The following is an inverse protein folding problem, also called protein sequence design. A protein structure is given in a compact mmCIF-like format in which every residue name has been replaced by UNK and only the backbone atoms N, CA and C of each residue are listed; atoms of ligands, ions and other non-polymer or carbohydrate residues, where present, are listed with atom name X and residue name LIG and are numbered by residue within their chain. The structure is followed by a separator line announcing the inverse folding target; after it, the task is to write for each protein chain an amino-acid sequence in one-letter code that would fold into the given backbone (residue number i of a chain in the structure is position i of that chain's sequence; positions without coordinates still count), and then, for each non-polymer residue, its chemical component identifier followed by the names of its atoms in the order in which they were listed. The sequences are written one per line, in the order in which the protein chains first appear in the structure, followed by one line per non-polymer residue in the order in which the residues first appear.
data_IF_237273011002
#
_entry.id   IF_237273011002
#
_cell.length_a   1.000
_cell.length_b   1.000
_cell.length_c   1.000
_cell.angle_alpha   90.00
_cell.angle_beta   90.00
_cell.angle_gamma   90.00
#
_symmetry.space_group_name_H-M   'P 1'
#
loop_
_entity.id
_entity.type
_entity.pdbx_description
1 polymer ?
#
# COMPACT_ATOMS: atom_id res chain seq x y z
N UNK A 1 19.60 0.12 -35.95
CA UNK A 1 19.12 0.88 -34.54
C UNK A 1 18.07 -0.16 -34.19
N UNK A 2 17.12 -1.42 -34.84
CA UNK A 2 16.16 -1.82 -34.15
C UNK A 2 16.60 -2.94 -33.01
N UNK A 3 17.82 -3.98 -33.52
CA UNK A 3 18.07 -4.90 -32.66
C UNK A 3 18.74 -4.55 -31.29
N UNK A 4 19.32 -3.05 -31.25
CA UNK A 4 19.78 -2.65 -29.89
C UNK A 4 18.88 -1.97 -28.72
N UNK A 5 17.75 -1.44 -29.57
CA UNK A 5 16.49 -1.51 -28.94
C UNK A 5 15.83 -2.55 -28.37
N UNK A 6 15.78 -3.52 -28.88
CA UNK A 6 15.06 -4.91 -28.83
C UNK A 6 15.83 -5.73 -27.58
N UNK A 7 17.45 -5.70 -27.63
CA UNK A 7 18.40 -5.72 -26.79
C UNK A 7 17.94 -5.09 -25.91
N UNK A 8 18.28 -4.02 -25.35
CA UNK A 8 17.82 -3.22 -24.21
C UNK A 8 16.84 -3.84 -23.26
N UNK A 9 15.38 -3.62 -24.21
CA UNK A 9 14.09 -3.45 -23.48
C UNK A 9 14.10 -4.83 -22.83
N UNK A 10 14.89 -6.27 -23.62
CA UNK A 10 14.68 -7.30 -23.35
C UNK A 10 15.66 -7.97 -21.85
N UNK A 11 16.42 -6.45 -21.75
CA UNK A 11 17.70 -6.67 -20.65
C UNK A 11 16.80 -6.32 -19.30
N UNK A 12 16.15 -5.14 -19.63
CA UNK A 12 15.39 -4.47 -18.38
C UNK A 12 14.56 -5.14 -17.66
N UNK A 13 13.25 -6.32 -18.67
CA UNK A 13 12.60 -6.65 -18.37
C UNK A 13 12.90 -7.89 -17.22
N UNK A 14 14.47 -8.78 -17.89
CA UNK A 14 14.82 -9.57 -16.88
C UNK A 14 15.59 -8.91 -15.58
N UNK A 15 15.70 -7.36 -15.76
CA UNK A 15 16.13 -7.18 -14.26
C UNK A 15 15.14 -6.74 -13.23
N UNK A 16 13.79 -6.20 -14.02
CA UNK A 16 12.84 -6.22 -13.13
C UNK A 16 12.14 -7.40 -12.59
N UNK A 17 12.31 -8.15 -13.51
CA UNK A 17 11.66 -9.89 -12.92
C UNK A 17 12.91 -10.14 -11.91
N UNK A 18 13.90 -10.00 -11.74
CA UNK A 18 15.15 -10.25 -11.06
C UNK A 18 14.55 -9.31 -9.74
N UNK A 19 14.23 -8.36 -9.44
CA UNK A 19 14.23 -7.70 -8.58
C UNK A 19 12.64 -8.15 -7.75
N UNK A 20 11.83 -7.95 -8.63
CA UNK A 20 10.32 -8.51 -8.10
C UNK A 20 10.85 -9.82 -7.67
N UNK A 21 11.51 -10.50 -7.59
CA UNK A 21 11.85 -12.02 -7.25
C UNK A 21 12.11 -12.01 -6.05
N UNK A 22 13.47 -10.52 -5.83
CA UNK A 22 13.73 -10.96 -4.50
C UNK A 22 12.78 -9.77 -3.46
N UNK A 23 11.93 -8.93 -4.18
CA UNK A 23 11.16 -8.27 -3.21
C UNK A 23 9.74 -9.72 -2.22
N UNK A 24 9.65 -10.50 -3.74
CA UNK A 24 8.68 -12.10 -3.16
C UNK A 24 9.47 -12.62 -2.14
N UNK A 25 10.60 -12.68 -2.51
CA UNK A 25 11.35 -13.47 -1.96
C UNK A 25 11.39 -13.09 0.24
N UNK A 26 11.63 -11.79 -0.61
CA UNK A 26 11.70 -11.13 0.80
C UNK A 26 10.62 -11.02 1.86
N UNK A 27 9.77 -10.99 1.60
CA UNK A 27 7.93 -11.04 2.01
C UNK A 27 7.41 -12.41 2.26
N UNK A 28 8.22 -13.32 1.89
CA UNK A 28 8.26 -14.39 2.49
C UNK A 28 9.01 -15.20 3.15
N UNK A 29 10.13 -14.42 3.65
CA UNK A 29 11.55 -14.50 4.59
C UNK A 29 10.65 -14.73 5.92
N UNK A 30 9.44 -13.70 6.21
CA UNK A 30 8.50 -13.82 7.22
C UNK A 30 7.37 -14.46 7.33
N UNK A 31 7.34 -15.70 6.10
CA UNK A 31 5.80 -16.35 5.89
C UNK A 31 6.43 -17.43 7.24
N UNK A 32 4.92 -17.52 8.51
CA UNK A 32 4.74 -18.66 9.48
C UNK A 32 4.95 -17.85 10.91
N UNK A 33 5.62 -16.45 10.44
CA UNK A 33 6.23 -15.50 11.78
C UNK A 33 4.71 -14.82 12.28
N UNK A 34 5.22 -13.95 13.14
CA UNK A 34 3.98 -12.90 14.13
C UNK A 34 4.41 -11.59 12.97
N UNK A 35 5.47 -11.91 12.32
CA UNK A 35 6.16 -10.21 11.26
C UNK A 35 5.81 -10.66 10.23
N UNK A 36 5.03 -11.52 9.40
CA UNK A 36 4.48 -11.53 8.69
C UNK A 36 3.18 -10.63 8.42
N UNK A 37 3.58 -9.89 6.93
CA UNK A 37 2.37 -8.49 6.79
C UNK A 37 0.87 -9.09 6.68
N UNK A 38 0.52 -10.06 6.68
CA UNK A 38 -0.74 -11.08 6.06
C UNK A 38 -1.16 -11.10 7.49
N UNK A 39 -0.62 -11.89 8.59
CA UNK A 39 -0.51 -12.06 10.23
C UNK A 39 -0.68 -10.38 10.65
N UNK A 40 0.02 -9.74 10.45
CA UNK A 40 -0.28 -7.86 10.85
C UNK A 40 -1.22 -7.65 10.74
N UNK A 41 -1.55 -8.04 9.45
CA UNK A 41 -3.41 -7.67 9.04
C UNK A 41 -4.08 -8.24 9.65
N UNK A 42 -4.25 -9.63 10.02
CA UNK A 42 -5.50 -10.18 10.33
C UNK A 42 -5.56 -9.55 11.91
N UNK A 43 -4.32 -9.58 12.53
CA UNK A 43 -4.32 -9.02 14.35
C UNK A 43 -5.20 -7.95 14.08
N UNK A 44 -4.41 -6.75 13.26
CA UNK A 44 -5.09 -5.41 13.16
C UNK A 44 -7.02 -5.49 13.04
N UNK A 45 -6.96 -6.49 12.18
CA UNK A 45 -8.48 -7.00 11.72
C UNK A 45 -9.06 -7.18 12.99
N UNK A 46 -8.40 -7.98 13.66
CA UNK A 46 -9.09 -8.40 14.62
C UNK A 46 -9.35 -7.73 16.12
N UNK A 47 -8.92 -6.27 16.27
CA UNK A 47 -8.85 -5.53 16.72
C UNK A 47 -9.84 -4.65 16.10
N UNK A 48 -10.37 -3.90 15.31
CA UNK A 48 -11.24 -3.88 14.23
C UNK A 48 -12.53 -4.29 14.84
N UNK A 49 -12.63 -5.24 14.68
CA UNK A 49 -13.91 -6.14 15.02
C UNK A 49 -14.23 -5.93 16.27
N UNK A 50 -13.08 -5.88 17.26
CA UNK A 50 -13.63 -5.98 18.62
C UNK A 50 -13.68 -4.55 19.09
N UNK A 51 -13.73 -3.19 18.01
CA UNK A 51 -14.00 -2.23 18.47
C UNK A 51 -15.36 -1.56 18.43
N UNK A 52 -15.93 -2.58 17.04
CA UNK A 52 -16.99 -1.85 16.55
C UNK A 52 -17.86 -2.88 16.94
N UNK A 53 -19.19 -2.73 17.67
CA UNK A 53 -20.62 -3.02 18.23
C UNK A 53 -21.46 -2.89 16.84
N UNK A 54 -21.44 -2.38 16.01
CA UNK A 54 -22.19 -2.81 14.72
C UNK A 54 -21.69 -3.10 13.27
N UNK A 55 -22.61 -3.80 12.77
CA UNK A 55 -21.42 -3.89 11.51
C UNK A 55 -21.27 -2.58 10.45
N UNK A 56 -22.39 -1.98 10.72
CA UNK A 56 -21.97 -0.38 10.04
C UNK A 56 -20.97 -0.07 10.53
N UNK A 57 -20.44 0.17 11.45
CA UNK A 57 -19.64 1.01 12.28
C UNK A 57 -18.13 0.00 11.78
N UNK A 58 -18.20 -1.15 11.62
CA UNK A 58 -17.15 -2.25 11.27
C UNK A 58 -16.92 -1.68 10.07
N UNK A 59 -17.97 -1.02 9.04
CA UNK A 59 -18.01 -0.77 7.86
C UNK A 59 -17.45 0.29 7.50
N UNK A 60 -17.99 1.35 8.59
CA UNK A 60 -17.23 2.77 8.87
C UNK A 60 -15.85 2.68 9.34
N UNK A 61 -15.47 1.93 10.11
CA UNK A 61 -13.68 1.65 10.71
C UNK A 61 -12.31 1.17 9.68
N UNK A 62 -13.37 -0.08 8.47
CA UNK A 62 -12.79 -0.75 7.86
C UNK A 62 -12.45 0.87 6.55
N UNK A 63 -13.20 1.35 6.15
CA UNK A 63 -13.37 2.42 5.08
C UNK A 63 -12.18 3.30 5.70
N UNK A 64 -12.85 3.77 6.65
CA UNK A 64 -11.50 4.92 7.26
C UNK A 64 -9.91 4.66 7.20
N UNK A 65 -9.67 3.07 7.87
CA UNK A 65 -8.08 2.12 7.84
C UNK A 65 -7.74 2.12 6.41
N UNK A 66 -8.66 1.95 5.73
CA UNK A 66 -8.15 1.65 3.72
C UNK A 66 -7.62 2.80 3.69
N UNK A 67 -8.62 3.95 4.00
CA UNK A 67 -8.34 5.25 3.18
C UNK A 67 -7.00 5.77 3.64
N UNK A 68 -7.52 5.94 4.88
CA UNK A 68 -5.66 5.91 5.49
C UNK A 68 -4.32 5.29 4.74
N UNK A 69 -4.80 4.20 4.82
CA UNK A 69 -3.66 3.38 4.61
C UNK A 69 -3.87 3.37 3.36
N UNK A 70 -4.38 3.16 2.59
CA UNK A 70 -3.82 3.83 0.74
C UNK A 70 -3.10 5.02 0.46
N UNK A 71 -3.60 6.00 0.95
CA UNK A 71 -2.81 7.05 0.99
C UNK A 71 -1.23 7.14 1.66
N UNK A 72 -1.08 6.23 2.80
CA UNK A 72 0.47 6.03 2.79
C UNK A 72 1.16 5.23 2.12
N UNK A 73 0.52 4.41 1.18
CA UNK A 73 1.15 3.57 0.43
C UNK A 73 1.35 4.44 -0.58
N UNK A 74 0.34 5.32 -1.35
CA UNK A 74 1.15 6.47 -2.01
C UNK A 74 1.84 7.06 -1.58
N UNK A 75 1.85 7.53 -0.13
CA UNK A 75 3.90 8.09 0.22
C UNK A 75 4.69 7.58 -0.05
N UNK A 76 4.57 6.63 0.22
CA UNK A 76 6.06 5.19 -0.06
C UNK A 76 6.32 4.97 -1.41
N UNK A 77 5.24 5.07 -2.03
CA UNK A 77 5.77 4.81 -3.67
C UNK A 77 6.40 5.49 -3.83
N UNK A 78 6.07 7.14 -3.96
CA UNK A 78 6.85 8.80 -3.99
C UNK A 78 7.91 8.63 -3.09
N UNK A 79 8.31 7.49 -1.92
CA UNK A 79 9.48 7.82 -1.08
C UNK A 79 10.38 7.02 -2.05
N UNK A 80 10.01 5.74 -2.73
CA UNK A 80 10.74 4.90 -3.54
C UNK A 80 11.15 5.54 -4.78
N UNK A 81 10.91 6.14 -5.55
CA UNK A 81 11.07 7.18 -6.45
C UNK A 81 12.00 8.22 -5.88
N UNK A 82 12.04 9.05 -5.15
CA UNK A 82 12.70 10.25 -4.47
C UNK A 82 14.20 9.33 -4.09
N UNK A 83 14.09 8.26 -3.41
CA UNK A 83 15.19 7.49 -3.55
C UNK A 83 16.51 7.00 -4.06
N UNK A 84 15.47 6.79 -5.35
CA UNK A 84 16.07 6.20 -6.66
C UNK A 84 16.71 7.68 -7.58
N UNK A 85 16.39 8.84 -7.28
CA UNK A 85 16.65 9.64 -7.59
C UNK A 85 17.55 10.54 -7.24
N UNK A 86 17.74 10.21 -5.88
CA UNK A 86 18.77 10.38 -4.94
C UNK A 86 19.89 9.38 -4.49
N UNK A 87 20.56 7.94 -4.84
CA UNK A 87 20.38 7.40 -3.86
C UNK A 87 21.84 7.48 -2.95
N UNK A 88 22.70 8.34 -3.68
CA UNK A 88 23.71 8.63 -2.90
C UNK A 88 23.11 9.28 -1.23
N UNK A 89 21.97 9.53 -1.16
CA UNK A 89 21.62 10.53 0.17
C UNK A 89 20.65 9.28 1.20
N UNK A 90 20.40 8.24 -0.02
CA UNK A 90 19.04 7.97 0.34
C UNK A 90 18.60 7.32 1.63
N UNK A 91 19.66 6.76 2.61
CA UNK A 91 19.28 6.53 3.58
C UNK A 91 19.07 7.67 4.58
N UNK A 92 19.57 8.60 4.41
CA UNK A 92 19.50 10.27 5.00
C UNK A 92 18.34 10.23 4.74
N UNK A 93 17.33 10.61 3.56
CA UNK A 93 16.12 10.64 3.22
C UNK A 93 15.17 9.61 4.23
N UNK A 94 15.31 8.49 4.53
CA UNK A 94 14.75 7.61 4.97
C UNK A 94 14.63 7.94 6.32
N UNK A 95 15.62 8.63 7.11
CA UNK A 95 15.85 9.16 8.38
C UNK A 95 15.19 9.98 8.71
N UNK A 96 15.03 11.19 7.50
CA UNK A 96 14.50 11.88 7.70
C UNK A 96 12.67 11.82 7.21
N UNK A 97 12.82 11.17 6.26
CA UNK A 97 11.25 10.69 6.60
C UNK A 97 10.68 10.26 7.45
N UNK A 98 11.43 9.10 8.61
CA UNK A 98 10.58 8.76 9.69
C UNK A 98 10.77 9.52 10.75
N UNK A 99 11.72 10.89 11.07
CA UNK A 99 11.51 12.23 11.72
C UNK A 99 10.10 12.86 11.31
N UNK A 100 9.98 12.94 10.20
CA UNK A 100 8.83 13.37 9.50
C UNK A 100 6.76 13.16 9.70
N UNK A 101 7.19 11.92 10.48
CA UNK A 101 6.00 10.87 10.45
C UNK A 101 4.70 12.14 10.99
N UNK A 102 4.95 12.76 12.13
CA UNK A 102 3.96 13.29 12.82
C UNK A 102 3.22 14.63 11.86
N UNK A 103 3.59 15.38 11.28
CA UNK A 103 3.34 15.93 10.32
C UNK A 103 2.49 15.63 9.12
N UNK A 104 3.29 13.92 8.79
CA UNK A 104 2.43 13.31 7.78
C UNK A 104 1.41 12.35 7.77
N UNK A 105 1.30 12.39 9.92
CA UNK A 105 0.21 11.73 10.11
C UNK A 105 -0.85 12.46 9.88
N UNK A 106 -1.14 14.01 10.26
CA UNK A 106 -2.03 15.12 10.70
C UNK A 106 -2.61 15.16 8.47
N UNK A 107 -1.45 15.29 7.64
CA UNK A 107 -1.87 15.64 6.48
C UNK A 107 -2.53 14.08 5.90
N UNK A 108 -2.22 13.14 6.19
CA UNK A 108 -2.97 11.90 5.91
C UNK A 108 -4.03 11.58 6.27
N UNK A 109 -4.51 12.24 7.78
CA UNK A 109 -5.52 12.32 8.82
C UNK A 109 -6.57 13.48 7.88
N UNK A 110 -6.22 14.70 7.62
CA UNK A 110 -7.41 15.50 7.22
C UNK A 110 -7.94 14.98 5.51
N UNK A 111 -6.82 14.47 5.02
CA UNK A 111 -7.20 13.56 3.32
C UNK A 111 -8.25 12.63 3.44
N UNK A 112 -8.09 11.99 4.48
CA UNK A 112 -8.91 10.64 4.77
C UNK A 112 -10.29 11.05 5.48
N UNK A 113 -10.10 12.14 6.14
CA UNK A 113 -11.39 12.95 6.84
C UNK A 113 -12.33 13.42 5.56
N UNK A 114 -10.97 14.02 4.73
CA UNK A 114 -12.32 14.73 3.34
C UNK A 114 -13.14 13.52 2.36
N UNK A 115 -12.36 12.10 1.69
CA UNK A 115 -12.15 11.30 1.36
C UNK A 115 -14.04 10.27 2.12
N UNK A 116 -13.42 10.11 3.42
CA UNK A 116 -14.95 9.39 4.32
C UNK A 116 -15.71 10.42 3.84
N UNK A 117 -15.83 11.49 4.14
CA UNK A 117 -16.63 13.15 3.75
C UNK A 117 -17.72 12.25 2.19
N UNK A 118 -16.82 12.70 1.50
CA UNK A 118 -17.05 12.10 0.06
C UNK A 118 -18.30 11.00 0.32
N UNK A 119 -17.57 9.86 0.71
CA UNK A 119 -18.31 8.96 0.52
C UNK A 119 -19.48 8.92 1.63
N UNK A 120 -19.26 9.37 2.69
CA UNK A 120 -20.81 9.02 3.47
C UNK A 120 -22.25 10.32 2.57
N UNK A 121 -20.95 11.31 2.14
CA UNK A 121 -22.23 11.75 1.12
C UNK A 121 -22.39 11.42 -0.07
N UNK A 122 -22.56 10.10 -0.13
CA UNK A 122 -23.00 9.89 -1.58
C UNK A 122 -21.79 10.42 -2.87
N UNK A 123 -21.04 10.41 -2.75
CA UNK A 123 -19.81 11.07 -3.60
C UNK A 123 -20.02 12.60 -3.86
N UNK A 124 -20.93 13.56 -2.92
CA UNK A 124 -21.12 14.50 -2.92
C UNK A 124 -19.82 15.44 -2.37
N UNK A 125 -19.10 16.37 -3.14
CA UNK A 125 -18.23 16.83 -2.80
C UNK A 125 -18.29 18.85 -2.79
N UNK A 126 -18.72 19.53 -1.64
CA UNK A 126 -18.37 21.28 -1.90
C UNK A 126 -17.14 21.34 -0.88
N UNK A 127 -16.11 22.10 -1.90
CA UNK A 127 -14.74 22.46 -1.65
C UNK A 127 -13.94 21.79 -0.63
N UNK A 128 -13.97 20.59 -1.35
CA UNK A 128 -12.64 19.61 -1.08
C UNK A 128 -11.74 20.38 -0.96
N UNK A 129 -10.24 19.92 -0.49
CA UNK A 129 -9.19 20.29 -1.32
C UNK A 129 -8.53 18.78 -1.62
N UNK A 130 -9.34 17.96 -1.93
CA UNK A 130 -8.51 16.75 -2.20
C UNK A 130 -9.78 16.09 -3.53
N UNK A 131 -10.42 16.62 -4.34
CA UNK A 131 -11.59 16.47 -5.60
C UNK A 131 -10.52 15.56 -6.32
N UNK A 132 -9.18 15.67 -6.68
CA UNK A 132 -8.50 14.97 -7.83
C UNK A 132 -8.27 13.56 -7.68
N UNK A 133 -8.69 13.56 -6.62
CA UNK A 133 -8.50 12.01 -5.83
C UNK A 133 -9.73 11.19 -5.79
N UNK A 134 -11.01 11.57 -6.14
CA UNK A 134 -12.47 11.00 -5.63
C UNK A 134 -12.92 10.44 -6.61
N UNK A 135 -12.30 9.70 -7.92
CA UNK A 135 -12.12 8.98 -9.43
C UNK A 135 -12.06 7.59 -8.70
N UNK A 136 -10.73 7.75 -7.80
CA UNK A 136 -10.38 6.59 -7.51
C UNK A 136 -11.16 5.69 -6.34
N UNK A 137 -12.18 6.49 -5.63
CA UNK A 137 -12.99 6.11 -4.53
C UNK A 137 -13.99 5.18 -5.20
N UNK A 138 -14.49 5.50 -6.31
CA UNK A 138 -15.84 4.83 -7.00
C UNK A 138 -16.36 3.53 -6.85
N UNK A 139 -15.13 2.65 -6.99
CA UNK A 139 -15.11 1.05 -6.28
C UNK A 139 -15.81 0.98 -4.66
N UNK A 140 -15.28 2.33 -4.00
CA UNK A 140 -16.02 1.94 -2.79
C UNK A 140 -16.83 2.54 -2.52
N UNK A 141 -17.95 3.49 -3.50
CA UNK A 141 -19.20 4.04 -3.30
C UNK A 141 -19.88 3.09 -3.39
N UNK A 142 -19.69 2.08 -4.60
CA UNK A 142 -20.52 1.31 -5.38
C UNK A 142 -21.11 -0.31 -3.68
N UNK A 143 -20.05 -0.07 -3.20
CA UNK A 143 -19.56 -1.31 -2.17
C UNK A 143 -20.46 -0.74 -0.96
N UNK A 144 -20.32 0.53 -0.70
CA UNK A 144 -20.91 0.88 0.60
C UNK A 144 -22.17 1.08 0.47
N UNK A 145 -22.55 1.45 -0.74
CA UNK A 145 -23.92 1.81 -0.77
C UNK A 145 -24.80 0.23 -0.73
N UNK A 146 -24.40 -0.64 -1.50
CA UNK A 146 -24.39 -2.60 -1.20
C UNK A 146 -24.06 -3.14 0.47
N UNK A 147 -23.76 -1.99 0.99
CA UNK A 147 -23.26 -2.46 2.76
C UNK A 147 -22.39 -3.66 2.65
N UNK A 148 -21.68 -3.80 1.45
CA UNK A 148 -20.70 -5.17 1.23
C UNK A 148 -19.78 -5.29 2.16
N UNK A 149 -19.90 -5.80 3.23
CA UNK A 149 -18.70 -5.68 4.46
C UNK A 149 -17.34 -7.07 4.10
N UNK A 150 -17.93 -8.14 3.25
CA UNK A 150 -17.14 -9.22 3.10
C UNK A 150 -15.96 -8.16 1.75
N UNK A 151 -16.23 -7.30 0.93
CA UNK A 151 -15.69 -6.29 0.40
C UNK A 151 -14.84 -5.73 0.97
N UNK A 152 -14.80 -5.05 1.85
CA UNK A 152 -14.07 -3.78 2.74
C UNK A 152 -13.42 -4.82 3.93
N UNK A 153 -13.57 -6.15 4.24
CA UNK A 153 -12.79 -6.81 5.22
C UNK A 153 -11.55 -7.25 4.35
N UNK A 154 -12.05 -8.06 2.88
CA UNK A 154 -10.78 -8.37 2.07
C UNK A 154 -10.06 -6.86 1.82
N UNK A 155 -10.52 -6.29 1.35
CA UNK A 155 -9.81 -5.20 0.48
C UNK A 155 -8.87 -3.83 1.82
N UNK A 156 -9.45 -4.35 3.60
CA UNK A 156 -8.73 -3.78 4.51
C UNK A 156 -7.14 -5.00 4.65
N UNK A 157 -7.65 -6.05 4.61
CA UNK A 157 -6.62 -7.15 4.58
C UNK A 157 -5.49 -6.60 3.18
N UNK A 158 -6.09 -6.23 1.56
CA UNK A 158 -5.11 -6.05 0.76
C UNK A 158 -3.74 -5.25 1.01
N UNK A 159 -4.88 -3.66 1.29
CA UNK A 159 -4.77 -2.62 1.99
C UNK A 159 -3.38 -2.63 3.10
N UNK A 160 -3.70 -3.53 4.05
CA UNK A 160 -2.75 -3.41 5.21
C UNK A 160 -1.51 -4.05 5.29
N UNK A 161 -2.00 -5.24 4.13
CA UNK A 161 -0.73 -5.89 3.93
C UNK A 161 0.09 -5.79 2.78
N UNK A 162 -0.26 -4.82 1.98
CA UNK A 162 0.53 -4.29 1.10
C UNK A 162 1.41 -3.02 1.76
N UNK A 163 0.63 -2.57 2.43
CA UNK A 163 1.51 -1.29 3.45
C UNK A 163 2.22 -1.49 4.38
N UNK A 164 2.35 -2.90 4.91
CA UNK A 164 3.41 -3.45 5.65
C UNK A 164 4.31 -3.68 4.60
N UNK A 165 4.18 -4.35 3.89
CA UNK A 165 5.15 -5.18 3.20
C UNK A 165 5.40 -3.91 2.71
N UNK A 166 5.93 -2.87 1.77
CA UNK A 166 5.99 -1.93 1.28
C UNK A 166 6.92 -1.46 3.00
N UNK A 167 6.49 -1.05 3.41
CA UNK A 167 7.18 -0.42 5.13
C UNK A 167 8.48 -1.23 4.94
N UNK A 168 8.40 -2.43 5.15
CA UNK A 168 9.82 -3.19 5.52
C UNK A 168 10.85 -3.49 4.39
N UNK A 169 10.14 -3.43 3.52
CA UNK A 169 10.92 -2.80 1.94
C UNK A 169 11.84 -1.51 2.52
N UNK A 170 11.10 -0.76 2.90
CA UNK A 170 11.53 0.58 3.05
C UNK A 170 12.74 0.42 4.14
N UNK A 171 12.01 0.14 5.08
CA UNK A 171 13.29 0.17 6.40
C UNK A 171 13.62 -1.12 6.69
N UNK A 172 13.76 -2.55 6.05
CA UNK A 172 14.37 -3.36 6.29
C UNK A 172 15.44 -3.76 4.94
N UNK A 173 15.12 -3.88 4.19
CA UNK A 173 15.49 -3.93 2.70
C UNK A 173 16.40 -3.02 2.31
N UNK A 174 16.26 -2.16 2.09
CA UNK A 174 16.93 -1.17 1.62
C UNK A 174 17.69 -0.73 2.21
N UNK A 175 17.79 -0.62 3.76
CA UNK A 175 18.91 -0.32 4.38
C UNK A 175 20.30 -1.27 4.59
N UNK A 176 19.77 -2.54 4.48
CA UNK A 176 20.67 -4.07 4.42
C UNK A 176 21.33 -4.08 3.09
N UNK A 177 20.70 -3.66 1.73
CA UNK A 177 20.80 -3.84 0.50
C UNK A 177 20.64 -2.64 -0.28
N UNK A 178 21.43 -1.52 -0.22
CA UNK A 178 20.96 -0.42 -0.84
C UNK A 178 21.12 -0.35 -2.27
N UNK A 179 21.84 -1.33 -2.88
CA UNK A 179 21.48 -1.76 -4.24
C UNK A 179 20.75 -2.05 -4.99
N UNK A 180 19.32 -2.41 -4.68
CA UNK A 180 18.32 -2.43 -4.54
C UNK A 180 17.21 -0.82 -5.15
N UNK A 181 18.10 0.21 -4.54
CA UNK A 181 17.44 1.75 -4.92
C UNK A 181 17.17 1.99 -6.23
N UNK A 182 18.64 1.29 -7.26
CA UNK A 182 18.76 1.48 -8.35
C UNK A 182 17.57 1.28 -9.60
N UNK A 183 17.06 -0.24 -9.16
CA UNK A 183 16.18 -1.23 -9.49
C UNK A 183 14.85 -0.69 -9.19
N UNK A 184 14.68 -0.28 -8.16
CA UNK A 184 13.44 0.11 -8.05
C UNK A 184 12.08 1.31 -9.02
N UNK A 185 11.16 0.46 -9.22
CA UNK A 185 10.76 1.59 -10.33
C UNK A 185 8.55 1.59 -10.40
N UNK A 186 8.29 2.49 -10.88
CA UNK A 186 6.58 2.36 -10.46
C UNK A 186 6.02 0.42 -11.02
N UNK A 187 6.78 0.25 -12.27
CA UNK A 187 6.05 -0.84 -12.69
C UNK A 187 6.71 -2.65 -11.36
N UNK A 188 7.65 -2.25 -11.24
CA UNK A 188 8.07 -3.36 -10.01
C UNK A 188 7.17 -3.17 -8.54
N UNK A 189 7.27 -2.04 -7.92
CA UNK A 189 6.01 -1.70 -7.24
C UNK A 189 4.82 -2.33 -7.41
N UNK A 190 4.44 -1.69 -8.58
CA UNK A 190 2.81 -2.39 -8.87
C UNK A 190 2.86 -3.60 -8.82
N UNK A 191 3.91 -4.58 -9.47
CA UNK A 191 3.72 -5.74 -9.92
C UNK A 191 4.05 -6.26 -8.19
N UNK A 192 4.39 -5.71 -7.68
CA UNK A 192 4.47 -6.31 -5.94
C UNK A 192 3.42 -5.76 -5.31
N UNK A 193 2.75 -5.06 -5.49
CA UNK A 193 1.31 -4.84 -4.76
C UNK A 193 0.60 -6.02 -5.27
N UNK A 194 -0.04 -6.38 -6.55
CA UNK A 194 -0.35 -6.90 -7.26
C UNK A 194 -0.46 -8.81 -6.82
N UNK A 195 0.83 -8.96 -6.73
CA UNK A 195 1.30 -10.36 -5.63
C UNK A 195 1.07 -10.05 -4.33
N UNK A 196 1.25 -9.46 -4.03
CA UNK A 196 1.10 -9.31 -2.41
C UNK A 196 -1.19 -9.34 -2.28
N UNK A 197 -1.49 -8.82 -3.03
CA UNK A 197 -3.31 -8.50 -3.36
C UNK A 197 -3.42 -10.07 -3.28
N UNK A 198 -3.21 -10.83 -4.58
CA UNK A 198 -3.28 -12.17 -4.86
C UNK A 198 -3.27 -13.21 -3.81
N UNK A 199 -1.98 -13.08 -3.25
CA UNK A 199 -1.06 -13.36 -1.65
C UNK A 199 -2.66 -13.76 -0.53
N UNK A 200 -2.92 -12.28 -0.34
CA UNK A 200 -4.19 -12.26 0.54
C UNK A 200 -5.48 -12.70 0.02
N UNK A 201 -5.70 -13.16 -1.29
CA UNK A 201 -6.91 -13.12 -1.91
C UNK A 201 -6.82 -15.17 -1.91
N UNK A 202 -5.86 -15.76 -2.33
CA UNK A 202 -5.81 -16.81 -2.60
C UNK A 202 -5.80 -17.50 -0.55
N UNK A 203 -4.86 -16.56 0.17
CA UNK A 203 -4.95 -17.19 1.78
C UNK A 203 -6.77 -17.19 2.23
N UNK A 204 -7.10 -15.94 2.26
CA UNK A 204 -8.98 -15.96 2.37
C UNK A 204 -9.97 -17.48 1.52
N UNK A 205 -9.25 -17.73 0.20
CA UNK A 205 -10.09 -18.83 -0.41
C UNK A 205 -9.63 -20.58 0.09
N UNK A 206 -8.72 -20.20 1.48
CA UNK A 206 -8.21 -21.67 2.04
C UNK A 206 -8.66 -21.68 3.33
N UNK A 207 -9.71 -20.89 4.28
CA UNK A 207 -10.07 -20.70 5.04
C UNK A 207 -11.51 -21.29 4.99
#
# INVERSE_FOLDING_TARGET
MTIEKDRVSKRQVYQDEETLNSFVHFFHSFEGTTNYAYNQALVALAKVEKTADTPKKLMEYLMEDIIFTALYTTIYEELFLTLKQHPDVALRLLDKFADGQTDRDQLVNIHTQNHMNYILHDGECTGCTSCEGHSDLTPLLVNWHKANLEYFVKLYLEVQTIHSGLERILYDLIPTHPDYIDRINDTIIAQFREYIAQVVTNKLHQV
#
